data_IF_961942459164
#
_entry.id   IF_961942459164
#
_cell.length_a   1.000
_cell.length_b   1.000
_cell.length_c   1.000
_cell.angle_alpha   90.00
_cell.angle_beta   90.00
_cell.angle_gamma   90.00
#
_symmetry.space_group_name_H-M   'P 1'
#
loop_
_entity.id
_entity.type
_entity.pdbx_description
1 polymer ?
#
# COMPACT_ATOMS: atom_id res chain seq x y z
N UNK A 1 -20.23 24.12 3.23
CA UNK A 1 -19.40 24.45 1.74
C UNK A 1 -18.88 23.04 1.43
N UNK A 2 -18.58 23.05 0.05
CA UNK A 2 -18.53 21.90 -0.76
C UNK A 2 -16.87 20.83 0.16
N UNK A 3 -17.27 19.93 0.56
CA UNK A 3 -16.10 19.08 1.42
C UNK A 3 -14.83 19.10 0.28
N UNK A 4 -13.54 19.29 0.89
CA UNK A 4 -12.34 18.69 0.27
C UNK A 4 -12.43 17.15 -0.23
N UNK A 5 -12.23 16.89 -1.43
CA UNK A 5 -12.08 15.66 -2.29
C UNK A 5 -10.76 15.26 -2.00
N UNK A 6 -10.32 14.04 -1.08
CA UNK A 6 -8.95 13.69 -0.76
C UNK A 6 -8.81 11.61 -0.82
N UNK A 7 -8.16 10.92 -1.81
CA UNK A 7 -7.94 9.90 -1.90
C UNK A 7 -6.67 9.18 -0.74
N UNK A 8 -6.53 8.26 -0.46
CA UNK A 8 -5.45 7.62 0.22
C UNK A 8 -5.31 6.14 -0.17
N UNK A 9 -3.97 5.87 -1.24
CA UNK A 9 -3.95 4.42 -1.25
C UNK A 9 -2.90 4.13 -0.98
N UNK A 10 -2.64 3.02 -0.25
CA UNK A 10 -1.55 1.90 -0.15
C UNK A 10 -1.33 1.63 -1.75
N UNK A 11 0.00 1.28 -1.92
CA UNK A 11 0.65 0.84 -3.46
C UNK A 11 0.95 -0.39 -3.43
N UNK A 12 1.24 -0.92 -2.80
CA UNK A 12 1.72 -2.55 -2.69
C UNK A 12 1.08 -3.41 -2.14
N UNK A 13 0.48 -4.29 -3.44
CA UNK A 13 -0.65 -5.14 -3.14
C UNK A 13 -2.34 -3.92 -3.14
N UNK A 14 -1.95 -3.47 -3.21
CA UNK A 14 -3.31 -2.53 -3.50
C UNK A 14 -3.18 -1.59 -5.08
N UNK A 15 -2.10 -0.89 -5.43
CA UNK A 15 -2.57 -0.36 -6.79
C UNK A 15 -2.00 -1.73 -7.73
N UNK A 16 -0.36 -2.15 -7.39
CA UNK A 16 0.36 -3.22 -8.09
C UNK A 16 0.31 -4.19 -7.18
N UNK A 17 0.34 -5.22 -8.20
CA UNK A 17 0.74 -6.63 -7.76
C UNK A 17 1.80 -7.36 -7.19
N UNK A 18 2.78 -6.71 -7.61
CA UNK A 18 4.33 -6.48 -7.39
C UNK A 18 5.02 -5.50 -6.74
N UNK A 19 5.02 -5.97 -5.42
CA UNK A 19 5.58 -4.59 -4.40
C UNK A 19 6.94 -3.85 -5.45
N UNK A 20 6.92 -2.59 -5.01
CA UNK A 20 8.28 -1.93 -5.55
C UNK A 20 9.63 -2.51 -4.93
N UNK A 21 9.37 -2.91 -3.48
CA UNK A 21 10.57 -3.52 -3.04
C UNK A 21 11.10 -5.09 -3.95
N UNK A 22 10.57 -5.88 -4.39
CA UNK A 22 10.43 -7.18 -5.06
C UNK A 22 10.55 -6.35 -6.28
N UNK A 23 10.40 -5.64 -7.10
CA UNK A 23 10.80 -4.88 -8.66
C UNK A 23 12.23 -4.14 -8.38
N UNK A 24 12.93 -3.63 -7.30
CA UNK A 24 13.95 -3.07 -6.79
C UNK A 24 14.68 -4.46 -6.55
N UNK A 25 14.67 -5.30 -5.95
CA UNK A 25 15.17 -6.46 -5.80
C UNK A 25 15.53 -7.04 -7.28
N UNK A 26 14.73 -7.50 -8.15
CA UNK A 26 15.26 -7.81 -9.32
C UNK A 26 15.69 -6.56 -10.57
N UNK A 27 15.32 -5.56 -10.09
CA UNK A 27 16.30 -4.54 -11.07
C UNK A 27 17.68 -4.51 -10.65
N UNK A 28 17.98 -4.64 -9.45
CA UNK A 28 19.61 -4.86 -8.63
C UNK A 28 20.18 -5.98 -9.11
N UNK A 29 19.02 -7.07 -9.29
CA UNK A 29 19.96 -8.19 -9.77
C UNK A 29 20.50 -8.08 -10.96
N UNK A 30 19.25 -7.95 -11.52
CA UNK A 30 19.46 -8.34 -13.38
C UNK A 30 20.72 -6.92 -14.05
N UNK A 31 19.94 -5.94 -13.55
CA UNK A 31 20.74 -4.54 -14.68
C UNK A 31 21.93 -3.93 -13.45
N UNK A 32 22.19 -4.01 -12.26
CA UNK A 32 22.75 -3.23 -11.89
C UNK A 32 24.49 -4.05 -10.89
N UNK A 33 25.57 -3.84 -11.32
CA UNK A 33 26.87 -4.70 -10.57
C UNK A 33 26.68 -4.25 -9.44
N UNK A 34 26.47 -5.25 -8.28
CA UNK A 34 26.93 -4.96 -6.93
C UNK A 34 28.36 -4.11 -6.43
N UNK A 35 28.57 -3.20 -5.69
CA UNK A 35 29.29 -2.27 -6.06
C UNK A 35 30.60 -2.07 -4.92
N UNK A 36 29.47 -3.33 -4.05
CA UNK A 36 30.30 -3.51 -2.35
C UNK A 36 31.46 -4.15 -2.12
N UNK A 37 32.27 -4.18 -1.03
CA UNK A 37 33.03 -5.40 -0.39
C UNK A 37 32.84 -6.57 -0.39
N UNK A 38 31.88 -6.92 0.44
CA UNK A 38 31.31 -7.84 0.45
C UNK A 38 30.18 -8.60 0.09
N UNK A 39 31.08 -9.36 -0.99
CA UNK A 39 30.44 -10.21 -1.83
C UNK A 39 29.78 -11.41 -1.76
N UNK A 40 30.34 -11.88 -0.50
CA UNK A 40 29.88 -13.05 0.03
C UNK A 40 28.85 -12.95 0.83
N UNK A 41 27.89 -12.15 1.88
CA UNK A 41 26.87 -11.23 1.83
C UNK A 41 26.00 -11.06 0.74
N UNK A 42 26.28 -10.52 -0.10
CA UNK A 42 25.47 -10.24 -1.20
C UNK A 42 25.23 -11.60 -1.39
N UNK A 43 25.78 -12.54 -2.10
CA UNK A 43 25.09 -13.64 -2.62
C UNK A 43 24.41 -15.02 -1.65
N UNK A 44 25.06 -14.45 -0.24
CA UNK A 44 24.13 -15.11 0.91
C UNK A 44 22.84 -14.46 1.23
N UNK A 45 22.59 -13.19 0.64
CA UNK A 45 21.26 -12.69 0.93
C UNK A 45 19.95 -13.38 -0.12
N UNK A 46 21.12 -13.22 -1.53
CA UNK A 46 20.18 -13.67 -2.64
C UNK A 46 19.93 -15.27 -2.67
N UNK A 47 20.23 -15.64 -1.99
CA UNK A 47 20.27 -17.33 -1.39
C UNK A 47 19.15 -17.25 -0.55
N UNK A 48 19.14 -16.72 0.72
CA UNK A 48 18.08 -16.57 1.57
C UNK A 48 16.83 -16.36 0.92
N UNK A 49 16.97 -15.09 0.56
CA UNK A 49 15.60 -14.56 -0.67
C UNK A 49 15.00 -15.53 -1.48
N UNK A 50 15.55 -16.60 -2.02
CA UNK A 50 15.33 -17.25 -3.25
C UNK A 50 14.80 -18.51 -2.15
N UNK A 51 15.59 -18.50 -1.20
CA UNK A 51 15.00 -20.02 -0.25
C UNK A 51 13.73 -19.72 0.50
N UNK A 52 13.80 -18.07 1.14
CA UNK A 52 11.85 -17.88 1.50
C UNK A 52 10.84 -17.58 0.44
N UNK A 53 11.15 -17.22 -0.81
CA UNK A 53 10.48 -17.40 -1.61
C UNK A 53 9.79 -18.97 -2.53
N UNK A 54 10.88 -19.89 -1.81
CA UNK A 54 9.81 -21.28 -2.41
C UNK A 54 9.48 -21.40 -1.10
N UNK A 55 9.56 -21.45 0.22
CA UNK A 55 9.02 -21.66 0.82
C UNK A 55 7.30 -21.23 1.08
N UNK A 56 7.66 -19.35 1.40
CA UNK A 56 5.97 -19.50 1.10
C UNK A 56 5.35 -20.00 0.31
N UNK A 57 5.92 -19.81 -1.12
CA UNK A 57 4.88 -20.75 -2.00
C UNK A 57 4.09 -21.63 -1.74
N UNK A 58 4.99 -22.83 -1.13
CA UNK A 58 5.03 -24.23 -0.81
C UNK A 58 4.43 -24.45 0.73
N UNK A 59 4.21 -23.45 1.48
CA UNK A 59 3.59 -23.42 2.85
C UNK A 59 2.59 -23.12 2.82
N UNK A 60 1.55 -24.17 3.65
CA UNK A 60 0.17 -24.09 3.45
C UNK A 60 -0.08 -22.64 5.01
N UNK A 61 -0.70 -23.15 5.97
CA UNK A 61 -0.77 -22.11 7.16
C UNK A 61 0.45 -21.00 7.50
N UNK A 62 1.67 -21.68 7.21
CA UNK A 62 2.79 -20.53 7.48
C UNK A 62 3.44 -19.61 6.51
N UNK A 63 2.41 -19.74 5.08
CA UNK A 63 2.87 -18.55 4.29
C UNK A 63 3.02 -17.33 4.30
N UNK A 64 1.99 -16.64 5.39
CA UNK A 64 1.72 -15.11 5.93
C UNK A 64 3.10 -14.68 6.22
N UNK A 65 3.99 -15.74 7.57
CA UNK A 65 4.49 -15.27 8.06
C UNK A 65 5.85 -15.48 7.47
N UNK A 66 6.18 -16.56 6.60
CA UNK A 66 7.50 -16.46 5.67
C UNK A 66 7.28 -15.39 4.82
N UNK A 67 6.43 -14.82 4.22
CA UNK A 67 5.62 -14.06 3.62
C UNK A 67 6.53 -12.52 4.15
N UNK A 68 6.27 -12.67 5.19
CA UNK A 68 6.68 -11.83 6.10
C UNK A 68 8.04 -11.32 6.15
N UNK A 69 8.91 -12.61 6.58
CA UNK A 69 10.30 -12.85 6.47
C UNK A 69 10.96 -12.47 5.13
N UNK A 70 10.57 -13.20 3.89
CA UNK A 70 10.45 -12.54 2.46
C UNK A 70 10.71 -11.24 2.26
N UNK A 71 9.70 -10.57 2.60
CA UNK A 71 9.74 -9.81 2.36
C UNK A 71 10.64 -8.23 3.39
N UNK A 72 10.62 -8.56 4.44
CA UNK A 72 12.31 -7.68 4.98
C UNK A 72 13.59 -8.43 4.32
N UNK A 73 13.22 -9.24 4.39
CA UNK A 73 15.20 -10.02 3.86
C UNK A 73 15.18 -9.19 1.99
N UNK A 74 14.49 -8.67 1.57
CA UNK A 74 14.34 -7.91 0.65
C UNK A 74 14.84 -6.75 0.24
N UNK A 75 14.24 -6.74 1.37
CA UNK A 75 14.12 -4.96 2.00
C UNK A 75 16.00 -4.79 2.19
N UNK A 76 16.37 -5.47 2.91
CA UNK A 76 17.70 -5.57 3.94
C UNK A 76 18.91 -5.84 2.71
N UNK A 77 18.46 -6.83 1.76
CA UNK A 77 19.46 -6.87 0.09
C UNK A 77 19.41 -5.61 -0.73
N UNK A 78 17.95 -4.95 -0.90
CA UNK A 78 17.77 -3.78 -1.61
C UNK A 78 18.48 -2.57 -0.92
N UNK A 79 18.60 -2.56 0.55
CA UNK A 79 19.62 -1.28 1.00
C UNK A 79 20.82 -1.53 1.09
N UNK A 80 21.21 -3.37 1.16
CA UNK A 80 22.47 -3.26 0.94
C UNK A 80 23.37 -2.97 -0.25
N UNK A 81 22.60 -3.67 -0.97
CA UNK A 81 23.18 -3.82 -2.44
C UNK A 81 23.33 -2.43 -3.37
N UNK A 82 22.52 -1.36 -2.58
CA UNK A 82 22.84 0.04 -3.31
C UNK A 82 23.73 0.91 -1.79
N UNK A 83 24.74 0.45 -0.99
CA UNK A 83 25.59 0.99 0.11
C UNK A 83 26.58 1.70 -0.95
N UNK A 84 27.31 1.71 -2.66
CA UNK A 84 27.76 2.13 -2.66
C UNK A 84 27.54 2.62 -4.18
N UNK A 85 26.00 3.21 -4.03
CA UNK A 85 25.36 4.19 -5.39
C UNK A 85 25.28 5.58 -4.47
N UNK A 86 25.24 6.33 -5.50
CA UNK A 86 25.04 7.82 -5.21
C UNK A 86 23.78 7.91 -4.79
N UNK A 87 23.23 9.08 -4.49
CA UNK A 87 21.68 9.21 -4.38
C UNK A 87 21.07 9.73 -5.33
N UNK A 88 21.62 10.60 -6.31
CA UNK A 88 21.11 10.32 -7.72
C UNK A 88 20.90 8.86 -8.38
N UNK A 89 22.06 8.30 -8.54
CA UNK A 89 21.95 6.84 -8.96
C UNK A 89 20.67 6.02 -8.43
N UNK A 90 20.64 6.40 -7.08
CA UNK A 90 19.50 5.78 -6.42
C UNK A 90 17.51 6.13 -7.15
N UNK A 91 17.90 7.27 -7.19
CA UNK A 91 16.43 7.91 -7.68
C UNK A 91 16.41 7.61 -8.83
N UNK A 92 17.18 7.09 -9.93
CA UNK A 92 17.40 6.86 -11.07
C UNK A 92 16.86 5.75 -11.10
N UNK A 93 17.11 4.36 -10.63
CA UNK A 93 16.81 3.49 -10.26
C UNK A 93 15.48 3.02 -9.94
N UNK A 94 14.85 3.57 -8.82
CA UNK A 94 13.51 4.74 -8.26
C UNK A 94 12.66 4.73 -9.83
N UNK A 95 13.41 5.83 -10.32
CA UNK A 95 12.74 5.95 -11.50
C UNK A 95 12.35 4.73 -12.65
N UNK A 96 13.29 4.00 -13.00
CA UNK A 96 13.16 2.66 -13.60
C UNK A 96 12.01 1.60 -13.63
N UNK A 97 12.61 1.68 -11.86
CA UNK A 97 10.69 0.68 -11.49
C UNK A 97 9.67 1.58 -11.82
N UNK A 98 9.57 2.53 -11.13
CA UNK A 98 8.28 2.80 -11.53
C UNK A 98 7.89 2.92 -13.17
N UNK A 99 8.84 3.19 -13.71
CA UNK A 99 8.21 3.27 -15.49
C UNK A 99 8.47 2.04 -16.32
N UNK A 100 9.16 1.23 -16.23
CA UNK A 100 9.26 -0.08 -16.81
C UNK A 100 8.53 -1.12 -16.40
N UNK A 101 8.20 -1.49 -15.26
CA UNK A 101 7.14 -2.26 -14.39
C UNK A 101 5.47 -1.86 -14.65
N UNK A 102 5.11 -0.51 -15.07
CA UNK A 102 4.12 0.18 -14.86
C UNK A 102 3.29 -0.39 -16.12
N UNK A 103 1.69 -0.74 -15.84
CA UNK A 103 0.74 -1.18 -16.42
C UNK A 103 0.80 -2.57 -16.74
N UNK A 104 1.61 -3.54 -16.67
CA UNK A 104 2.15 -4.89 -16.37
C UNK A 104 1.82 -5.93 -15.34
N UNK A 105 1.81 -4.91 -13.79
CA UNK A 105 1.79 -5.55 -13.12
C UNK A 105 0.80 -4.68 -12.10
N UNK A 106 0.04 -3.62 -12.89
CA UNK A 106 -0.74 -3.01 -12.18
C UNK A 106 -2.05 -3.86 -12.16
N UNK A 107 -3.29 -3.45 -11.08
CA UNK A 107 -4.61 -4.07 -10.88
C UNK A 107 -5.74 -2.75 -12.01
N UNK A 108 -5.82 -3.72 -12.73
CA UNK A 108 -7.40 -3.23 -13.41
C UNK A 108 -8.12 -2.05 -12.91
N UNK A 109 -8.84 -2.93 -11.74
CA UNK A 109 -9.51 -1.78 -10.84
C UNK A 109 -9.20 -0.40 -10.19
N UNK A 110 -7.62 -0.41 -9.64
CA UNK A 110 -6.91 0.47 -8.79
C UNK A 110 -6.29 1.83 -9.87
N UNK A 111 -6.48 1.45 -11.54
CA UNK A 111 -6.27 2.08 -12.36
C UNK A 111 -7.25 2.82 -12.82
N UNK A 112 -8.47 1.91 -13.06
CA UNK A 112 -9.59 2.78 -13.49
C UNK A 112 -9.87 3.69 -12.31
N UNK A 113 -10.17 3.23 -10.98
CA UNK A 113 -10.13 3.84 -9.74
C UNK A 113 -9.57 5.66 -9.60
N UNK A 114 -8.55 5.19 -9.84
CA UNK A 114 -7.53 6.59 -9.83
C UNK A 114 -7.88 7.14 -10.91
N UNK A 115 -8.10 6.81 -11.98
CA UNK A 115 -8.79 7.62 -12.99
C UNK A 115 -10.06 8.10 -13.23
N UNK A 116 -10.72 7.46 -12.50
CA UNK A 116 -12.24 7.95 -11.61
C UNK A 116 -12.12 9.20 -10.64
N UNK A 117 -11.27 8.88 -9.81
CA UNK A 117 -11.09 9.80 -8.67
C UNK A 117 -10.22 11.63 -9.25
N UNK A 118 -9.52 11.17 -10.14
CA UNK A 118 -8.57 12.54 -10.59
C UNK A 118 -9.71 13.19 -11.33
N UNK A 119 -10.57 12.56 -12.13
CA UNK A 119 -11.81 13.00 -13.05
C UNK A 119 -12.95 13.98 -11.92
N UNK A 120 -13.03 13.40 -11.27
CA UNK A 120 -13.79 14.13 -9.59
C UNK A 120 -13.52 14.44 -8.81
N UNK A 121 -12.55 14.87 -9.22
CA UNK A 121 -11.29 16.56 -8.76
C UNK A 121 -10.82 15.82 -7.71
N UNK A 122 -10.44 14.16 -6.97
CA UNK A 122 -10.31 14.17 -5.68
C UNK A 122 -8.46 14.37 -5.85
N UNK A 123 -7.89 15.11 -4.73
CA UNK A 123 -6.24 15.24 -4.14
C UNK A 123 -6.13 13.33 -4.26
N UNK A 124 -4.97 13.02 -4.84
CA UNK A 124 -4.50 11.57 -4.84
C UNK A 124 -3.36 11.26 -3.75
N UNK A 125 -2.87 10.84 -2.97
CA UNK A 125 -2.06 10.50 -1.82
C UNK A 125 -1.77 9.20 -1.93
N UNK A 126 -0.30 8.65 -1.84
CA UNK A 126 -0.04 7.45 -1.57
C UNK A 126 0.45 7.41 -0.68
N UNK A 127 0.66 6.46 0.38
CA UNK A 127 1.28 5.79 1.94
C UNK A 127 1.27 4.57 1.85
N UNK A 128 2.87 4.07 1.71
CA UNK A 128 3.23 2.71 1.71
C UNK A 128 4.48 2.52 2.55
N UNK A 129 4.66 1.23 2.92
CA UNK A 129 5.48 1.50 3.76
C UNK A 129 6.99 0.57 2.94
N UNK A 130 7.23 0.90 1.58
CA UNK A 130 8.11 0.71 0.73
C UNK A 130 9.01 2.20 0.91
N UNK A 131 10.59 1.74 0.70
CA UNK A 131 11.41 2.53 0.24
C UNK A 131 10.86 4.51 -0.45
N UNK A 132 11.27 5.78 0.94
CA UNK A 132 10.43 6.79 0.08
C UNK A 132 10.86 7.24 -1.44
N UNK A 133 12.23 6.64 -1.61
CA UNK A 133 12.64 7.27 -2.80
C UNK A 133 12.34 6.47 -4.36
N UNK A 134 11.32 5.19 -4.00
CA UNK A 134 10.56 4.26 -5.06
C UNK A 134 9.12 5.18 -4.83
N UNK A 135 8.68 5.01 -3.66
CA UNK A 135 7.48 5.98 -3.40
C UNK A 135 7.51 7.20 -4.38
N UNK A 136 8.24 8.25 -4.45
CA UNK A 136 8.71 9.36 -5.12
C UNK A 136 8.75 9.02 -6.10
N UNK A 137 8.87 8.25 -6.83
CA UNK A 137 8.88 8.25 -8.09
C UNK A 137 8.00 7.41 -8.42
N UNK A 138 7.43 6.86 -7.87
CA UNK A 138 5.83 6.42 -7.98
C UNK A 138 4.74 7.09 -8.34
N UNK A 139 4.69 8.12 -6.98
CA UNK A 139 3.58 9.08 -6.94
C UNK A 139 4.16 10.22 -8.30
N UNK A 140 5.05 10.09 -8.67
CA UNK A 140 5.79 11.41 -9.72
C UNK A 140 5.01 10.85 -11.34
N UNK A 141 5.51 9.10 -11.87
CA UNK A 141 4.73 8.70 -12.86
C UNK A 141 3.51 8.25 -12.77
N UNK A 142 2.63 7.77 -12.01
CA UNK A 142 1.37 7.87 -11.58
C UNK A 142 0.40 8.79 -11.48
N UNK A 143 1.15 10.36 -11.02
CA UNK A 143 0.51 11.51 -11.05
C UNK A 143 -0.24 11.68 -9.92
N UNK A 144 0.09 11.38 -8.98
CA UNK A 144 -0.08 11.57 -7.28
C UNK A 144 0.30 12.68 -6.92
N UNK A 145 -0.52 13.40 -5.79
CA UNK A 145 0.07 14.80 -5.52
C UNK A 145 1.02 14.60 -4.52
N UNK A 146 0.95 13.78 -3.57
CA UNK A 146 2.33 13.24 -2.60
C UNK A 146 2.10 12.04 -2.50
N UNK A 147 3.63 11.80 -1.98
CA UNK A 147 3.59 10.27 -1.33
C UNK A 147 4.48 10.43 -0.07
N UNK A 148 3.89 9.45 0.53
CA UNK A 148 4.72 9.21 1.97
C UNK A 148 5.22 7.76 2.02
N UNK A 149 6.30 7.61 2.21
CA UNK A 149 6.91 6.09 2.64
C UNK A 149 8.33 5.87 3.32
N UNK A 150 8.62 4.88 3.28
CA UNK A 150 9.56 4.51 4.59
C UNK A 150 11.29 5.55 4.38
N UNK A 151 11.29 6.04 5.20
CA UNK A 151 12.98 6.91 5.47
C UNK A 151 13.74 5.66 5.53
N UNK A 152 14.93 6.09 4.75
CA UNK A 152 16.07 5.56 5.42
C UNK A 152 17.59 6.27 4.77
N UNK A 153 18.32 6.29 5.79
CA UNK A 153 19.05 7.14 5.57
C UNK A 153 20.28 6.41 6.05
N UNK A 154 20.99 6.93 4.42
CA UNK A 154 22.50 6.46 4.38
C UNK A 154 23.56 6.78 5.35
N UNK A 155 24.14 5.94 5.98
CA UNK A 155 25.10 5.51 7.14
C UNK A 155 26.28 6.10 6.23
N UNK A 156 27.07 7.21 6.57
CA UNK A 156 28.00 8.01 6.13
C UNK A 156 29.43 6.85 5.74
N UNK A 157 29.66 6.02 7.17
CA UNK A 157 30.61 5.52 7.84
C UNK A 157 30.59 3.81 6.57
N UNK A 158 29.83 3.58 7.00
CA UNK A 158 29.38 2.14 6.27
C UNK A 158 28.79 2.13 4.61
N UNK A 159 28.28 2.91 4.14
CA UNK A 159 27.67 3.66 2.92
C UNK A 159 26.33 3.00 3.04
N UNK A 160 25.39 2.44 4.28
CA UNK A 160 24.58 1.04 4.21
C UNK A 160 23.37 2.03 4.28
N UNK A 161 22.02 2.31 4.04
CA UNK A 161 21.05 2.35 4.37
C UNK A 161 20.01 2.07 5.27
N UNK A 162 20.22 3.16 6.50
CA UNK A 162 19.21 2.10 7.32
C UNK A 162 17.96 2.67 7.68
N UNK A 163 16.71 2.09 7.78
CA UNK A 163 15.65 2.41 8.14
C UNK A 163 15.39 3.79 9.42
N UNK A 164 14.32 4.89 9.38
CA UNK A 164 14.01 5.51 10.41
C UNK A 164 13.28 4.52 11.16
N UNK A 165 13.28 5.29 12.50
CA UNK A 165 11.68 5.29 13.55
C UNK A 165 10.62 5.32 12.82
N UNK A 166 10.14 6.01 12.43
CA UNK A 166 9.08 6.07 11.59
C UNK A 166 8.82 5.33 11.06
N UNK A 167 7.80 4.17 11.30
CA UNK A 167 7.32 3.18 10.39
C UNK A 167 5.81 3.62 9.63
N UNK A 168 6.08 3.59 8.19
CA UNK A 168 4.98 3.99 7.57
C UNK A 168 4.02 3.19 7.65
N UNK A 169 4.26 1.81 7.66
CA UNK A 169 3.26 0.93 7.36
C UNK A 169 2.41 0.75 8.57
N UNK A 170 2.87 1.41 9.58
CA UNK A 170 1.89 0.98 10.90
C UNK A 170 0.87 2.82 11.47
N UNK A 171 0.10 2.47 11.85
CA UNK A 171 -0.98 3.35 12.24
C UNK A 171 -0.97 4.56 11.07
N UNK A 172 -1.23 3.94 9.47
CA UNK A 172 -0.97 4.94 8.63
C UNK A 172 -2.44 6.23 8.99
N UNK A 173 -3.93 6.23 9.62
CA UNK A 173 -4.49 7.07 9.87
C UNK A 173 -3.47 8.53 10.62
N UNK A 174 -2.61 8.50 11.32
CA UNK A 174 -1.65 9.19 11.88
C UNK A 174 -1.27 10.24 10.46
N UNK A 175 -0.45 9.62 9.77
CA UNK A 175 -0.39 10.84 8.08
C UNK A 175 -1.41 11.31 7.47
N UNK A 176 -2.46 10.36 7.71
CA UNK A 176 -3.43 11.23 6.76
C UNK A 176 -3.94 12.24 7.68
N UNK A 177 -3.99 12.51 9.23
CA UNK A 177 -4.53 13.04 10.07
C UNK A 177 -3.55 14.34 9.94
N UNK A 178 -2.20 14.38 9.85
CA UNK A 178 -1.12 15.18 9.82
C UNK A 178 -1.12 15.84 8.60
N UNK A 179 -1.57 15.26 7.54
CA UNK A 179 -1.87 15.73 6.15
C UNK A 179 -2.97 16.60 5.75
N UNK A 180 -3.73 16.22 6.34
CA UNK A 180 -5.26 16.82 6.39
C UNK A 180 -4.79 18.01 7.32
N UNK A 181 -4.43 18.30 8.18
CA UNK A 181 -3.79 19.77 9.17
C UNK A 181 -2.97 20.36 8.54
N UNK A 182 -2.22 20.05 7.92
CA UNK A 182 -1.10 20.68 6.95
C UNK A 182 -2.66 21.77 5.70
N UNK A 183 -3.42 20.86 5.21
CA UNK A 183 -4.15 21.54 4.27
C UNK A 183 -4.89 22.50 4.51
N UNK A 184 -5.39 22.33 5.94
CA UNK A 184 -6.55 23.49 6.46
C UNK A 184 -5.61 24.61 6.87
N UNK A 185 -6.03 26.08 6.52
CA UNK A 185 -5.40 27.49 6.77
C UNK A 185 -6.21 27.77 7.96
N UNK A 186 -6.89 27.24 8.53
CA UNK A 186 -7.32 27.31 10.11
C UNK A 186 -6.82 26.25 11.18
N UNK A 187 -9.14 26.50 12.18
CA UNK A 187 -8.94 25.18 12.64
C UNK A 187 -9.47 23.79 11.93
N UNK A 188 -8.66 22.66 12.28
CA UNK A 188 -8.60 21.19 11.42
C UNK A 188 -9.99 20.91 11.77
N UNK A 189 -11.34 20.98 11.35
CA UNK A 189 -12.44 20.03 11.21
C UNK A 189 -12.52 18.80 10.04
N UNK A 190 -12.38 17.96 11.07
CA UNK A 190 -12.23 16.26 9.77
C UNK A 190 -13.45 16.17 8.67
N UNK A 191 -14.58 16.88 9.44
CA UNK A 191 -16.11 16.82 8.47
C UNK A 191 -15.52 18.05 7.30
N UNK A 192 -14.53 18.48 6.98
CA UNK A 192 -14.49 19.09 5.95
C UNK A 192 -13.84 18.88 4.90
N UNK A 193 -13.29 17.42 4.80
CA UNK A 193 -12.63 16.50 3.87
C UNK A 193 -14.20 15.24 3.67
N UNK A 194 -13.95 14.94 2.59
CA UNK A 194 -14.53 13.65 1.77
C UNK A 194 -13.01 12.69 1.37
N UNK A 195 -13.28 11.51 2.30
CA UNK A 195 -12.37 10.96 2.36
C UNK A 195 -12.34 9.53 1.83
N UNK A 196 -11.79 9.08 0.65
CA UNK A 196 -11.34 7.71 0.34
C UNK A 196 -10.38 7.02 0.63
N UNK A 197 -10.48 5.90 1.38
CA UNK A 197 -9.11 5.10 1.61
C UNK A 197 -9.25 3.97 0.50
N UNK A 198 -8.09 3.54 0.15
CA UNK A 198 -7.53 1.85 -0.98
C UNK A 198 -6.44 1.37 -0.08
N UNK A 199 -6.39 0.09 0.25
CA UNK A 199 -5.36 -0.44 0.63
C UNK A 199 -5.95 -2.29 0.80
N UNK A 200 -5.16 -3.07 1.04
CA UNK A 200 -5.39 -4.71 0.88
C UNK A 200 -4.97 -5.57 2.57
N UNK A 201 -4.81 -4.77 3.17
CA UNK A 201 -4.10 -5.15 4.72
C UNK A 201 -4.91 -5.22 5.44
N UNK A 202 -4.33 -5.65 6.84
CA UNK A 202 -4.66 -4.80 8.28
C UNK A 202 -4.13 -3.77 8.77
N UNK A 203 -2.71 -3.65 8.08
CA UNK A 203 -1.91 -2.59 8.41
C UNK A 203 -2.97 -0.82 7.74
N UNK A 204 -3.60 -1.29 6.72
CA UNK A 204 -4.26 -0.29 6.50
C UNK A 204 -5.84 0.34 6.72
N UNK A 205 -5.86 -0.92 7.99
CA UNK A 205 -7.44 -0.75 8.48
C UNK A 205 -8.07 0.54 9.03
N UNK A 206 -6.76 0.94 10.04
CA UNK A 206 -7.21 2.07 11.01
C UNK A 206 -7.05 3.55 9.88
N UNK A 207 -6.49 3.79 8.64
CA UNK A 207 -6.77 5.00 7.73
C UNK A 207 -8.22 4.22 7.05
N UNK A 208 -8.44 2.87 6.94
CA UNK A 208 -10.23 2.62 5.90
C UNK A 208 -11.05 3.59 7.13
N UNK A 209 -11.07 2.94 8.51
CA UNK A 209 -12.15 3.28 9.53
C UNK A 209 -12.19 4.88 9.35
N UNK A 210 -10.71 5.93 9.38
CA UNK A 210 -10.73 6.68 9.38
C UNK A 210 -11.39 7.51 8.69
N UNK A 211 -11.41 7.01 7.14
CA UNK A 211 -12.10 6.95 5.77
C UNK A 211 -13.74 7.29 5.75
N UNK A 212 -14.36 7.97 4.87
CA UNK A 212 -15.87 8.06 4.19
C UNK A 212 -16.23 6.92 3.45
N UNK A 213 -15.19 6.21 2.48
CA UNK A 213 -15.17 5.14 1.71
C UNK A 213 -14.05 4.33 1.88
N UNK A 214 -14.32 3.06 1.54
CA UNK A 214 -13.07 2.13 1.66
C UNK A 214 -13.55 1.65 0.18
N UNK A 215 -12.21 0.80 -0.65
CA UNK A 215 -12.06 0.29 -1.32
C UNK A 215 -10.60 -0.99 -0.63
N UNK A 216 -11.74 -2.30 -0.60
CA UNK A 216 -10.26 -2.90 -0.04
C UNK A 216 -9.65 -4.17 -1.28
N UNK A 217 -8.24 -4.47 -1.93
CA UNK A 217 -8.37 -4.94 -2.52
C UNK A 217 -7.84 -6.20 -2.36
N UNK A 218 -8.34 -7.75 -2.62
CA UNK A 218 -7.23 -8.61 -2.43
C UNK A 218 -7.44 -9.07 -0.97
N UNK A 219 -8.42 -8.88 0.22
CA UNK A 219 -7.36 -8.69 1.12
C UNK A 219 -7.31 -10.78 1.52
N UNK A 220 -6.64 -10.82 2.73
CA UNK A 220 -6.46 -12.06 2.86
C UNK A 220 -7.71 -12.65 3.91
N UNK A 221 -8.02 -13.63 3.91
CA UNK A 221 -9.41 -14.35 5.02
C UNK A 221 -9.50 -13.95 6.12
N UNK A 222 -7.95 -13.66 7.02
CA UNK A 222 -7.85 -12.72 8.16
C UNK A 222 -8.60 -11.39 8.27
N UNK A 223 -7.78 -10.73 7.62
CA UNK A 223 -8.04 -8.90 7.38
C UNK A 223 -10.00 -8.84 6.78
N UNK A 224 -10.42 -10.09 5.63
CA UNK A 224 -11.68 -9.54 5.07
C UNK A 224 -12.57 -10.12 6.70
N UNK A 225 -12.45 -11.36 7.40
CA UNK A 225 -12.96 -11.60 8.55
C UNK A 225 -12.77 -9.89 9.88
N UNK A 226 -11.95 -9.54 10.21
CA UNK A 226 -11.90 -8.48 10.68
C UNK A 226 -12.74 -7.15 10.15
N UNK A 227 -12.54 -6.91 8.96
CA UNK A 227 -13.69 -6.19 8.19
C UNK A 227 -15.13 -6.57 8.73
N UNK A 228 -15.17 -7.90 7.84
CA UNK A 228 -17.09 -8.26 8.86
C UNK A 228 -17.16 -7.81 10.12
N UNK A 229 -16.37 -8.19 11.07
CA UNK A 229 -16.13 -8.09 12.27
C UNK A 229 -16.73 -6.50 13.13
N UNK A 230 -16.07 -5.76 12.18
CA UNK A 230 -16.53 -3.87 12.62
C UNK A 230 -17.52 -3.50 12.18
N UNK A 231 -17.92 -4.09 10.65
CA UNK A 231 -19.16 -3.73 10.25
C UNK A 231 -20.28 -4.02 11.45
N UNK A 232 -20.11 -5.94 11.71
CA UNK A 232 -21.28 -6.06 12.77
C UNK A 232 -21.09 -5.26 14.28
N UNK A 233 -19.97 -4.76 14.56
CA UNK A 233 -20.22 -4.19 16.04
C UNK A 233 -20.31 -2.77 15.78
N UNK A 234 -20.26 -2.13 14.48
CA UNK A 234 -20.85 -0.63 14.40
C UNK A 234 -22.00 -0.48 13.23
N UNK A 235 -22.81 -1.37 13.22
CA UNK A 235 -23.89 -1.55 12.43
C UNK A 235 -24.86 -0.88 12.05
N UNK A 236 -25.64 0.13 13.85
CA UNK A 236 -25.94 0.85 14.06
C UNK A 236 -25.58 2.08 13.24
N UNK A 237 -24.60 2.74 13.23
CA UNK A 237 -24.08 4.06 12.95
C UNK A 237 -23.71 3.87 10.84
N UNK A 238 -23.46 2.12 10.59
CA UNK A 238 -22.93 2.07 9.34
C UNK A 238 -24.29 2.34 8.64
N UNK A 239 -25.54 2.06 9.24
CA UNK A 239 -26.62 2.09 8.45
C UNK A 239 -26.84 3.61 8.05
N UNK A 240 -26.45 4.17 9.09
CA UNK A 240 -26.91 5.65 8.27
C UNK A 240 -26.49 6.34 7.02
N UNK A 241 -24.93 5.75 7.31
CA UNK A 241 -24.67 6.14 5.80
C UNK A 241 -25.35 5.82 4.60
N UNK A 242 -25.38 6.83 3.76
CA UNK A 242 -25.71 7.07 2.27
C UNK A 242 -25.43 5.58 1.36
N UNK A 243 -23.98 5.38 1.60
CA UNK A 243 -23.58 4.26 0.78
C UNK A 243 -22.45 3.59 1.80
N UNK A 244 -22.25 2.32 1.50
CA UNK A 244 -21.51 1.23 2.14
C UNK A 244 -20.55 1.83 2.25
N UNK A 245 -19.84 1.55 3.55
CA UNK A 245 -18.38 2.05 4.39
C UNK A 245 -17.30 1.25 3.16
N UNK A 246 -17.51 -0.04 3.31
CA UNK A 246 -16.54 -0.78 2.65
C UNK A 246 -17.10 -1.52 1.07
N UNK A 247 -16.32 -1.35 0.20
CA UNK A 247 -16.02 -1.98 -1.01
C UNK A 247 -14.71 -3.02 -1.31
N UNK A 248 -15.36 -4.34 -1.29
CA UNK A 248 -14.48 -5.84 -1.42
C UNK A 248 -14.04 -5.56 -2.71
N UNK A 249 -12.88 -5.78 -3.58
CA UNK A 249 -12.51 -6.04 -4.80
C UNK A 249 -11.47 -7.40 -4.52
N UNK A 250 -11.72 -8.61 -5.50
CA UNK A 250 -11.16 -9.51 -5.68
C UNK A 250 -10.87 -9.91 -6.98
N UNK A 251 -9.61 -9.24 -7.94
CA UNK A 251 -8.96 -8.89 -8.97
C UNK A 251 -8.09 -10.15 -8.99
N UNK A 252 -8.51 -10.80 -9.89
CA UNK A 252 -7.73 -12.80 -10.22
C UNK A 252 -7.78 -12.40 -11.83
N UNK A 253 -6.07 -12.23 -12.62
CA UNK A 253 -5.68 -11.85 -13.86
C UNK A 253 -6.76 -11.55 -14.71
N UNK A 254 -6.55 -10.13 -14.05
CA UNK A 254 -7.23 -8.93 -14.61
C UNK A 254 -9.08 -8.82 -14.73
N UNK A 255 -9.64 -9.79 -13.90
CA UNK A 255 -10.84 -9.84 -13.53
C UNK A 255 -11.41 -9.70 -12.41
N UNK A 256 -12.02 -8.22 -12.21
CA UNK A 256 -12.25 -7.70 -10.57
C UNK A 256 -13.76 -8.46 -10.41
N UNK A 257 -13.68 -8.94 -9.31
CA UNK A 257 -15.32 -9.12 -8.62
C UNK A 257 -15.22 -8.28 -7.81
N UNK A 258 -16.15 -7.01 -7.66
CA UNK A 258 -17.12 -6.12 -6.55
C UNK A 258 -17.88 -6.45 -5.73
N UNK A 259 -17.61 -6.41 -4.28
CA UNK A 259 -18.40 -6.67 -3.63
C UNK A 259 -18.66 -5.56 -2.55
N UNK A 260 -19.84 -5.41 -2.55
CA UNK A 260 -20.39 -4.45 -1.25
C UNK A 260 -21.00 -4.90 -0.54
N UNK A 261 -20.01 -4.21 1.00
CA UNK A 261 -20.75 -4.79 2.19
C UNK A 261 -22.01 -3.75 3.08
N UNK A 262 -22.49 -4.10 2.73
CA UNK A 262 -23.98 -3.25 3.53
C UNK A 262 -24.31 -3.86 5.19
N UNK A 263 -24.86 -3.00 5.66
CA UNK A 263 -25.20 -3.10 7.18
C UNK A 263 -26.69 -2.58 6.76
N UNK A 264 -27.89 -3.38 7.30
CA UNK A 264 -29.18 -3.30 6.90
C UNK A 264 -29.64 -3.34 8.63
N UNK A 265 -30.37 -2.58 8.48
CA UNK A 265 -31.61 -2.54 10.30
C UNK A 265 -32.99 -3.44 9.10
N UNK A 266 -33.13 -4.73 9.92
CA UNK A 266 -33.84 -5.71 9.99
C UNK A 266 -35.23 -5.59 10.84
N UNK A 267 -36.35 -5.75 11.04
CA UNK A 267 -37.65 -5.81 12.66
C UNK A 267 -36.29 -6.53 13.46
N UNK A 268 -35.87 -7.70 13.45
CA UNK A 268 -35.12 -8.43 14.12
C UNK A 268 -33.58 -8.50 14.47
N UNK A 269 -32.89 -7.53 14.19
CA UNK A 269 -31.59 -7.33 14.56
C UNK A 269 -30.39 -6.87 13.03
N UNK A 270 -29.54 -6.65 12.60
CA UNK A 270 -29.26 -6.24 11.15
C UNK A 270 -28.35 -7.32 11.02
N UNK A 271 -28.50 -7.16 9.85
CA UNK A 271 -27.78 -8.16 8.68
C UNK A 271 -26.71 -7.80 7.56
N UNK A 272 -25.96 -8.22 7.54
CA UNK A 272 -25.11 -8.00 6.66
C UNK A 272 -25.52 -8.79 5.40
N UNK A 273 -25.89 -7.53 4.52
CA UNK A 273 -26.43 -8.22 2.94
C UNK A 273 -25.46 -8.06 2.06
N UNK A 274 -24.56 -9.13 1.39
CA UNK A 274 -23.91 -8.90 -0.11
C UNK A 274 -24.15 -8.65 -1.41
N UNK A 275 -24.05 -7.79 -2.07
CA UNK A 275 -24.30 -7.31 -2.78
C UNK A 275 -23.15 -7.70 -3.81
N UNK A 276 -23.16 -8.63 -4.90
CA UNK A 276 -21.72 -9.03 -5.84
C UNK A 276 -22.83 -8.08 -7.12
N UNK A 277 -21.58 -7.33 -7.43
CA UNK A 277 -22.01 -6.90 -9.11
C UNK A 277 -20.57 -7.52 -9.85
N UNK A 278 -21.29 -8.33 -10.80
CA UNK A 278 -20.21 -8.71 -11.94
C UNK A 278 -20.17 -7.59 -12.94
#
# INVERSE_FOLDING_TARGET
>A
MPKHKIAFFDIDGTIRNKSLTESLFEILVQDYPYRGANEEKYLQLQDEISKLRKAYKSSGDEADDLFGEYCQKVVEFSMFALEKYSLEEVREIGRRVATEYRDHQDYVFSKELIKFLRQEGFELVAISGSPKFLVDAFVKEYGFSKGIGQEYIKDESAGIFKETEIRTFQNKHIFVEELLKQRTSGEFHRSDFFIIAVGDTECDFLMMDYADKTFVINPSLSFFSSIINFVRNNSPELCKLRYSKFTIISERKRRPIVQELYSTKDINGCFIEYGVEI
#
